data_IF_241729830762
#
_entry.id   IF_241729830762
#
_cell.length_a   1.000
_cell.length_b   1.000
_cell.length_c   1.000
_cell.angle_alpha   90.00
_cell.angle_beta   90.00
_cell.angle_gamma   90.00
#
_symmetry.space_group_name_H-M   'P 1'
#
loop_
_entity.id
_entity.type
_entity.pdbx_description
1 polymer ?
#
# COMPACT_ATOMS: atom_id res chain seq x y z
N UNK A 1 10.85 -8.37 -6.59
CA UNK A 1 10.26 -8.63 -8.65
C UNK A 1 11.70 -8.50 -9.02
N UNK A 2 11.54 -8.78 -10.13
CA UNK A 2 13.08 -9.44 -11.10
C UNK A 2 12.72 -8.05 -11.90
N UNK A 3 12.75 -6.67 -12.44
CA UNK A 3 12.02 -6.34 -13.49
C UNK A 3 13.18 -6.05 -14.77
N UNK A 4 14.45 -6.42 -14.37
CA UNK A 4 15.44 -6.03 -15.08
C UNK A 4 15.79 -7.49 -15.91
N UNK A 5 15.82 -7.71 -17.11
CA UNK A 5 16.38 -8.57 -17.48
C UNK A 5 17.86 -8.87 -16.87
N UNK A 6 17.76 -10.48 -16.63
CA UNK A 6 18.98 -10.74 -16.19
C UNK A 6 20.41 -11.25 -17.44
N UNK A 7 19.57 -11.61 -18.36
CA UNK A 7 20.67 -11.89 -19.74
C UNK A 7 19.61 -11.76 -21.08
N UNK A 8 19.91 -11.73 -22.50
CA UNK A 8 19.22 -11.73 -23.47
C UNK A 8 18.47 -12.90 -23.57
N UNK A 9 18.38 -13.90 -22.84
CA UNK A 9 17.44 -15.10 -22.68
C UNK A 9 16.17 -14.68 -21.49
N UNK A 10 16.82 -13.85 -20.50
CA UNK A 10 15.51 -13.34 -19.71
C UNK A 10 14.21 -12.67 -20.42
N UNK A 11 13.76 -13.42 -21.49
CA UNK A 11 12.62 -11.81 -21.64
C UNK A 11 11.66 -11.74 -20.78
N UNK A 12 10.16 -11.34 -21.02
CA UNK A 12 9.53 -10.67 -20.34
C UNK A 12 8.92 -12.44 -19.93
N UNK A 13 8.06 -12.83 -21.00
CA UNK A 13 7.39 -14.29 -20.98
C UNK A 13 8.25 -15.18 -19.95
N UNK A 14 9.60 -14.82 -20.20
CA UNK A 14 10.21 -16.32 -18.63
C UNK A 14 10.03 -15.46 -17.76
N UNK A 15 10.04 -14.19 -17.33
CA UNK A 15 10.26 -13.60 -15.96
C UNK A 15 8.60 -14.20 -15.69
N UNK A 16 7.87 -13.75 -16.23
CA UNK A 16 6.14 -13.95 -15.83
C UNK A 16 6.38 -15.97 -15.65
N UNK A 17 6.54 -16.81 -16.51
CA UNK A 17 6.43 -18.30 -16.40
C UNK A 17 7.28 -18.03 -14.62
N UNK A 18 8.57 -17.50 -14.24
CA UNK A 18 9.12 -18.22 -13.37
C UNK A 18 8.41 -17.11 -12.08
N UNK A 19 7.78 -16.41 -12.06
CA UNK A 19 7.12 -15.51 -10.91
C UNK A 19 5.78 -16.12 -10.79
N UNK A 20 5.19 -16.75 -11.65
CA UNK A 20 3.63 -17.70 -11.85
C UNK A 20 4.10 -19.20 -11.10
N UNK A 21 5.27 -19.94 -11.53
CA UNK A 21 5.68 -20.69 -10.74
C UNK A 21 5.98 -20.72 -9.49
N UNK A 22 6.58 -19.76 -9.23
CA UNK A 22 7.02 -19.67 -7.40
C UNK A 22 5.31 -19.07 -6.61
N UNK A 23 4.66 -18.28 -7.44
CA UNK A 23 3.22 -17.81 -6.65
C UNK A 23 2.50 -18.69 -6.64
N UNK A 24 2.35 -19.81 -7.72
CA UNK A 24 1.22 -21.00 -7.78
C UNK A 24 1.88 -22.11 -6.72
N UNK A 25 3.59 -22.43 -6.22
CA UNK A 25 3.97 -23.11 -5.09
C UNK A 25 3.43 -22.31 -3.91
N UNK A 26 3.73 -21.13 -3.39
CA UNK A 26 3.40 -20.49 -2.02
C UNK A 26 2.20 -20.69 -1.99
N UNK A 27 1.39 -20.85 -2.97
CA UNK A 27 -0.43 -20.81 -2.68
C UNK A 27 -0.60 -22.23 -2.29
N UNK A 28 -0.03 -23.07 -3.04
CA UNK A 28 0.01 -24.27 -2.28
C UNK A 28 0.63 -24.95 -0.99
N UNK A 29 1.75 -24.05 -0.27
CA UNK A 29 2.17 -24.07 0.56
C UNK A 29 1.73 -22.83 1.61
N UNK A 30 0.96 -22.27 1.69
CA UNK A 30 0.43 -20.81 2.79
C UNK A 30 -1.11 -20.42 1.88
N UNK A 31 -2.02 -21.44 1.84
CA UNK A 31 -3.16 -20.64 1.42
C UNK A 31 -4.18 -20.04 2.21
N UNK A 32 -3.88 -19.76 3.22
CA UNK A 32 -4.54 -18.53 4.25
C UNK A 32 -4.00 -17.36 3.83
N UNK A 33 -2.99 -17.42 3.34
CA UNK A 33 -1.95 -15.64 2.81
C UNK A 33 -2.86 -15.30 2.06
N UNK A 34 -3.34 -15.77 1.06
CA UNK A 34 -4.43 -15.15 0.01
C UNK A 34 -5.31 -14.21 0.14
N UNK A 35 -6.10 -14.87 1.76
CA UNK A 35 -6.45 -14.02 2.17
C UNK A 35 -6.39 -12.37 3.14
N UNK A 36 -5.29 -12.58 3.28
CA UNK A 36 -4.30 -11.69 3.28
C UNK A 36 -3.95 -10.95 3.01
N UNK A 37 -3.40 -11.59 1.79
CA UNK A 37 -2.63 -10.19 0.95
C UNK A 37 -2.62 -11.27 -0.50
N UNK A 38 -3.41 -11.01 -1.90
CA UNK A 38 -3.63 -11.81 -2.80
C UNK A 38 -2.46 -11.45 -3.59
N UNK A 39 -1.48 -12.25 -4.02
CA UNK A 39 -0.83 -11.97 -5.08
C UNK A 39 -0.42 -13.01 -5.66
N UNK A 40 -0.74 -12.56 -7.34
CA UNK A 40 -0.78 -13.10 -8.54
C UNK A 40 -0.19 -13.26 -9.23
N UNK A 41 0.88 -13.46 -9.71
CA UNK A 41 1.34 -13.07 -11.32
C UNK A 41 1.14 -12.19 -12.17
N UNK A 42 -0.48 -12.36 -12.28
CA UNK A 42 -1.15 -11.03 -13.32
C UNK A 42 -1.86 -10.64 -12.77
N UNK A 43 -1.75 -10.08 -11.17
CA UNK A 43 -2.65 -9.28 -10.60
C UNK A 43 -1.44 -8.28 -10.48
N UNK A 44 -2.25 -6.67 -9.99
CA UNK A 44 -1.47 -5.53 -9.41
C UNK A 44 -0.76 -6.29 -8.16
N UNK A 45 0.12 -5.32 -8.04
CA UNK A 45 0.91 -5.67 -6.77
C UNK A 45 1.46 -4.27 -6.09
N UNK A 46 1.65 -4.41 -4.79
CA UNK A 46 2.62 -3.07 -4.04
C UNK A 46 3.54 -2.48 -4.15
N UNK A 47 3.90 -1.59 -4.59
CA UNK A 47 4.90 -0.76 -4.67
C UNK A 47 5.97 -1.03 -3.50
N UNK A 48 5.58 -1.47 -2.65
CA UNK A 48 6.57 -1.82 -0.83
C UNK A 48 7.72 -2.77 -1.93
N UNK A 49 7.80 -4.04 -3.11
CA UNK A 49 7.97 -4.95 -3.32
C UNK A 49 9.42 -3.92 -4.00
N UNK A 50 9.25 -3.13 -4.82
CA UNK A 50 10.07 -2.62 -5.62
C UNK A 50 10.95 -1.50 -4.52
N UNK A 51 10.71 -1.45 -3.52
CA UNK A 51 11.36 -0.42 -2.72
C UNK A 51 12.49 -0.24 -1.68
N UNK A 52 12.70 -1.91 -1.39
CA UNK A 52 13.98 -2.32 -0.50
C UNK A 52 15.09 -1.96 -0.62
N UNK A 53 15.84 -1.14 -2.29
CA UNK A 53 16.75 -1.27 -2.28
C UNK A 53 17.98 -0.82 -1.51
N UNK A 54 17.72 0.58 -0.95
CA UNK A 54 17.79 1.50 0.00
C UNK A 54 17.67 1.13 1.36
N UNK A 55 17.09 -0.02 1.72
CA UNK A 55 16.05 -0.12 3.03
C UNK A 55 15.37 1.17 3.56
N UNK A 56 15.10 1.85 3.11
CA UNK A 56 14.03 2.90 3.21
C UNK A 56 12.56 2.55 3.33
N UNK A 57 12.29 1.10 3.96
CA UNK A 57 10.75 0.67 3.85
C UNK A 57 10.51 0.02 4.57
N UNK A 58 9.37 0.20 5.32
CA UNK A 58 8.61 -1.02 6.64
C UNK A 58 8.86 -2.03 6.12
N UNK A 59 8.93 -2.81 4.25
CA UNK A 59 8.42 -3.95 4.07
C UNK A 59 9.53 -4.75 5.39
N UNK A 60 10.33 -4.78 5.74
CA UNK A 60 11.12 -5.55 6.73
C UNK A 60 10.96 -5.71 7.73
N UNK A 61 9.94 -4.64 8.26
CA UNK A 61 9.00 -5.17 9.61
C UNK A 61 7.93 -5.66 9.50
N UNK A 62 7.08 -5.86 8.09
CA UNK A 62 5.97 -6.36 8.06
C UNK A 62 6.54 -7.82 8.06
N UNK A 63 7.68 -8.26 7.66
CA UNK A 63 8.45 -9.49 7.87
C UNK A 63 9.33 -9.94 9.68
N UNK A 64 9.22 -9.37 10.09
CA UNK A 64 10.00 -9.43 11.08
C UNK A 64 9.98 -8.17 12.20
N UNK A 65 10.03 -8.81 13.81
CA UNK A 65 10.25 -7.53 14.49
C UNK A 65 11.44 -6.97 14.55
N UNK A 66 11.87 -5.81 14.24
CA UNK A 66 13.31 -4.83 13.84
C UNK A 66 12.66 -3.71 14.60
N UNK A 67 12.35 -3.70 15.48
CA UNK A 67 12.25 -2.29 16.19
C UNK A 67 12.74 -1.03 15.97
N UNK A 68 14.38 -1.24 16.30
CA UNK A 68 15.77 -0.69 16.39
C UNK A 68 15.70 0.37 15.08
N UNK A 69 15.40 -0.87 13.77
CA UNK A 69 15.45 -0.13 12.43
C UNK A 69 13.95 0.52 12.57
N UNK A 70 12.93 0.42 13.14
CA UNK A 70 11.85 1.02 12.67
C UNK A 70 11.88 2.62 13.41
N UNK A 71 12.40 2.29 14.63
CA UNK A 71 12.53 3.76 15.01
C UNK A 71 13.88 4.51 14.51
N UNK A 72 14.77 3.99 13.96
CA UNK A 72 15.86 5.34 12.78
C UNK A 72 14.46 4.86 11.15
N UNK A 73 13.70 4.66 10.88
CA UNK A 73 13.00 4.95 9.72
C UNK A 73 12.11 5.98 9.76
N UNK A 74 11.88 6.27 11.36
CA UNK A 74 10.77 7.21 11.55
C UNK A 74 11.17 8.46 11.55
N UNK A 75 12.22 8.66 11.45
CA UNK A 75 13.80 10.06 11.44
C UNK A 75 14.39 9.72 10.35
N UNK A 76 14.19 9.01 9.68
CA UNK A 76 15.03 8.85 7.89
C UNK A 76 14.50 9.42 7.27
N UNK A 77 15.68 10.41 6.65
CA UNK A 77 15.48 11.12 4.89
C UNK A 77 15.12 9.51 4.16
N UNK A 78 13.89 10.19 3.51
CA UNK A 78 13.03 9.14 2.82
C UNK A 78 13.27 9.82 1.03
N UNK A 79 14.01 10.90 0.82
CA UNK A 79 14.09 10.94 -0.53
C UNK A 79 14.75 9.91 -1.81
N UNK A 80 16.23 9.78 -0.63
CA UNK A 80 16.83 8.58 -1.81
C UNK A 80 15.95 7.36 -2.02
N UNK A 81 14.93 6.99 -1.57
CA UNK A 81 14.19 5.71 -1.86
C UNK A 81 13.21 5.90 -3.41
N UNK A 82 13.07 7.86 -3.10
CA UNK A 82 12.03 7.81 -4.11
C UNK A 82 12.88 8.07 -5.76
N UNK A 83 13.66 8.25 -5.43
CA UNK A 83 14.63 8.27 -6.66
C UNK A 83 15.17 7.39 -7.16
N UNK A 84 15.73 6.32 -6.11
CA UNK A 84 15.63 4.98 -6.31
C UNK A 84 14.17 4.83 -7.41
N UNK A 85 13.19 5.12 -6.24
CA UNK A 85 11.88 4.38 -7.44
C UNK A 85 11.62 5.52 -8.35
N UNK A 86 11.89 6.00 -9.29
CA UNK A 86 11.59 6.79 -10.35
C UNK A 86 12.47 6.15 -11.32
N UNK A 87 13.89 5.72 -11.40
CA UNK A 87 14.54 4.78 -11.66
C UNK A 87 13.54 3.67 -12.21
N UNK A 88 13.44 2.70 -11.70
CA UNK A 88 12.51 1.41 -11.23
C UNK A 88 11.07 2.09 -12.25
N UNK A 89 10.88 2.92 -12.26
CA UNK A 89 9.23 3.46 -12.70
C UNK A 89 9.40 3.60 -14.37
N UNK A 90 10.77 3.95 -14.90
CA UNK A 90 11.14 4.27 -15.73
C UNK A 90 10.92 2.77 -16.38
N UNK A 91 12.29 1.50 -15.98
CA UNK A 91 12.27 0.70 -16.12
C UNK A 91 10.52 0.00 -16.65
N UNK A 92 9.55 -0.08 -15.58
CA UNK A 92 8.38 -0.11 -16.02
C UNK A 92 7.67 0.28 -17.22
N UNK A 93 7.48 1.46 -17.43
CA UNK A 93 7.27 2.47 -18.50
C UNK A 93 7.33 2.02 -19.83
N UNK A 94 8.83 1.65 -19.37
CA UNK A 94 9.61 1.15 -20.95
C UNK A 94 8.71 0.15 -21.54
N UNK A 95 7.79 -0.61 -20.80
CA UNK A 95 6.93 -1.65 -21.20
C UNK A 95 6.05 -1.43 -21.89
N UNK A 96 5.63 -0.54 -21.36
CA UNK A 96 4.04 -0.06 -22.08
C UNK A 96 3.98 1.76 -22.27
N UNK A 97 5.31 2.20 -23.00
CA UNK A 97 5.39 3.77 -22.79
C UNK A 97 3.79 4.70 -22.99
N UNK A 98 2.86 4.08 -23.77
CA UNK A 98 1.53 4.57 -24.07
C UNK A 98 0.87 4.47 -22.81
N UNK A 99 1.03 3.97 -21.56
CA UNK A 99 0.18 3.67 -20.77
C UNK A 99 0.56 4.73 -19.65
N UNK A 100 -0.52 4.84 -18.70
CA UNK A 100 -0.19 5.81 -17.07
C UNK A 100 -0.27 4.57 -16.09
N UNK A 101 0.83 4.44 -15.57
CA UNK A 101 1.21 4.10 -14.33
C UNK A 101 -0.13 3.98 -13.56
N UNK A 102 -0.24 3.02 -12.83
CA UNK A 102 -1.13 2.78 -11.75
C UNK A 102 -0.65 2.09 -10.91
N UNK A 103 -0.03 2.95 -9.52
CA UNK A 103 0.76 2.65 -8.32
C UNK A 103 -0.28 2.67 -7.03
N UNK A 104 0.25 1.57 -6.45
CA UNK A 104 -0.29 1.81 -5.12
C UNK A 104 0.97 1.00 -3.51
N UNK A 105 1.24 1.96 -2.84
CA UNK A 105 1.80 1.39 -1.84
C UNK A 105 1.27 2.10 -0.28
N UNK A 106 0.60 1.75 0.48
CA UNK A 106 0.17 2.01 1.49
C UNK A 106 1.70 3.30 2.69
N UNK A 107 2.37 2.68 2.21
CA UNK A 107 3.88 3.21 2.43
C UNK A 107 4.40 4.24 1.89
N UNK A 108 3.48 5.11 0.79
CA UNK A 108 3.76 6.20 0.08
C UNK A 108 3.06 7.38 1.06
N UNK A 109 1.82 6.95 2.16
CA UNK A 109 2.16 8.28 2.96
C UNK A 109 2.53 8.52 4.07
N UNK A 110 3.69 7.82 4.33
CA UNK A 110 5.03 7.91 5.02
C UNK A 110 6.18 9.26 4.58
N UNK A 111 5.87 9.64 3.26
CA UNK A 111 6.33 10.53 2.59
C UNK A 111 6.10 10.91 1.25
N UNK A 112 5.02 11.71 1.42
CA UNK A 112 4.34 11.96 0.28
C UNK A 112 4.94 13.57 -0.80
N UNK A 113 5.80 14.41 0.61
CA UNK A 113 6.66 15.07 0.57
C UNK A 113 8.13 14.61 -0.78
N UNK A 114 8.51 13.24 0.11
CA UNK A 114 9.54 13.52 -1.20
C UNK A 114 9.18 11.97 -2.16
N UNK A 115 8.04 11.82 -2.24
CA UNK A 115 7.37 11.38 -3.72
C UNK A 115 7.20 12.47 -4.44
N UNK A 116 6.42 13.23 -4.32
CA UNK A 116 6.32 14.65 -4.99
C UNK A 116 7.29 15.75 -5.19
N UNK A 117 8.47 15.58 -4.65
CA UNK A 117 9.41 16.47 -4.49
C UNK A 117 10.51 15.34 -6.12
N UNK A 118 10.40 13.85 -6.15
CA UNK A 118 10.81 12.87 -7.30
C UNK A 118 10.20 12.74 -8.23
N UNK A 119 8.59 13.00 -8.38
CA UNK A 119 7.63 12.85 -9.41
C UNK A 119 6.61 13.73 -9.28
N UNK A 120 7.38 15.54 -9.62
CA UNK A 120 6.59 16.51 -9.40
C UNK A 120 4.66 16.18 -10.16
N UNK A 121 4.57 15.61 -11.36
CA UNK A 121 3.57 15.27 -11.98
C UNK A 121 2.41 14.16 -11.56
N UNK A 122 3.24 13.28 -10.44
CA UNK A 122 2.04 12.33 -9.61
C UNK A 122 0.69 13.03 -9.58
N UNK A 123 -0.24 12.35 -9.50
CA UNK A 123 -1.38 12.66 -9.25
C UNK A 123 -1.96 11.51 -7.54
N UNK A 124 -1.70 12.41 -6.60
CA UNK A 124 -1.73 11.55 -5.37
C UNK A 124 -3.29 10.90 -4.77
N UNK A 125 -3.39 9.98 -4.88
CA UNK A 125 -4.82 9.50 -4.09
C UNK A 125 -4.53 9.01 -2.71
N UNK A 126 -5.09 9.84 -1.78
CA UNK A 126 -4.85 8.46 -0.38
C UNK A 126 -6.29 8.75 0.23
N UNK A 127 -6.65 6.84 0.76
CA UNK A 127 -7.96 6.62 1.25
C UNK A 127 -7.56 6.97 2.54
N UNK A 128 -9.42 6.91 3.08
CA UNK A 128 -9.36 7.39 4.31
C UNK A 128 -10.30 6.16 4.80
N UNK A 129 -9.97 5.68 6.15
CA UNK A 129 -10.77 4.77 6.57
C UNK A 129 -10.70 4.88 8.36
N UNK A 130 -11.64 4.17 8.89
CA UNK A 130 -11.83 4.84 10.12
C UNK A 130 -10.23 3.93 11.25
N UNK A 131 -9.80 4.92 11.41
CA UNK A 131 -8.64 4.71 12.25
C UNK A 131 -8.16 3.42 13.61
N UNK A 132 -8.93 3.28 14.18
CA UNK A 132 -9.49 1.97 14.75
C UNK A 132 -9.36 0.72 14.31
N UNK A 133 -10.49 0.66 13.38
CA UNK A 133 -10.39 -0.62 12.30
C UNK A 133 -8.83 -0.70 11.80
N UNK A 134 -8.42 0.28 10.92
CA UNK A 134 -7.63 0.44 9.87
C UNK A 134 -6.19 -0.14 10.88
N UNK A 135 -5.81 0.33 12.62
CA UNK A 135 -4.66 0.05 12.98
C UNK A 135 -4.79 -1.35 13.64
N UNK A 136 -6.00 -1.97 13.91
CA UNK A 136 -6.46 -3.38 14.42
C UNK A 136 -6.05 -4.66 13.20
N UNK A 137 -6.43 -3.68 12.35
CA UNK A 137 -6.09 -4.39 10.63
C UNK A 137 -4.77 -4.83 10.52
N UNK A 138 -4.35 -3.56 10.48
CA UNK A 138 -2.44 -3.91 10.68
C UNK A 138 -2.02 -4.76 11.42
N UNK A 139 -2.16 -4.41 12.66
CA UNK A 139 -1.14 -5.17 13.72
C UNK A 139 -2.05 -6.62 13.79
N UNK A 140 -2.98 -7.33 13.92
CA UNK A 140 -3.24 -8.50 13.22
C UNK A 140 -2.92 -9.07 11.76
N UNK A 141 -2.39 -8.35 10.74
CA UNK A 141 -1.84 -8.48 9.46
C UNK A 141 -0.19 -9.05 10.02
N UNK A 142 0.78 -7.68 10.92
CA UNK A 142 2.43 -7.86 10.96
C UNK A 142 1.97 -9.21 12.16
N UNK A 143 1.44 -9.47 12.93
CA UNK A 143 1.22 -10.94 13.78
C UNK A 143 1.37 -11.54 12.81
N UNK A 144 0.05 -11.87 11.81
CA UNK A 144 0.60 -13.42 11.40
C UNK A 144 1.42 -13.38 10.24
N UNK A 145 1.93 -12.50 10.09
CA UNK A 145 3.30 -12.58 8.59
C UNK A 145 4.74 -12.67 9.73
N UNK A 146 4.85 -11.99 10.94
CA UNK A 146 6.04 -12.41 11.71
C UNK A 146 5.74 -13.80 12.55
N UNK A 147 4.70 -14.01 12.81
CA UNK A 147 4.70 -15.36 13.00
C UNK A 147 5.30 -16.64 12.07
N UNK A 148 5.43 -16.12 10.78
CA UNK A 148 6.04 -17.28 10.02
C UNK A 148 7.94 -17.04 10.11
N UNK A 149 7.54 -16.10 10.98
CA UNK A 149 9.33 -15.22 10.60
C UNK A 149 10.16 -15.12 11.90
N UNK A 150 9.74 -15.46 12.93
CA UNK A 150 10.26 -15.37 14.37
C UNK A 150 9.19 -16.33 15.45
N UNK A 151 10.27 -17.12 16.14
CA UNK A 151 9.74 -18.24 17.19
C UNK A 151 9.61 -17.38 18.38
N UNK A 152 9.76 -16.20 18.58
CA UNK A 152 9.69 -15.20 19.44
C UNK A 152 9.02 -13.75 19.28
N UNK A 153 8.12 -13.73 19.17
CA UNK A 153 6.66 -12.76 19.07
C UNK A 153 6.89 -11.61 20.12
N UNK A 154 7.20 -10.71 19.79
CA UNK A 154 7.85 -9.32 20.64
C UNK A 154 6.45 -8.55 21.12
N UNK A 155 5.02 -9.24 21.47
CA UNK A 155 3.93 -8.73 20.95
C UNK A 155 3.57 -7.06 21.52
N UNK A 156 4.03 -6.85 22.30
CA UNK A 156 3.77 -5.37 23.12
C UNK A 156 4.80 -4.40 22.34
N UNK A 157 5.89 -4.25 21.76
CA UNK A 157 7.01 -3.54 21.05
C UNK A 157 6.35 -3.54 19.93
N UNK A 158 5.83 -5.21 19.35
CA UNK A 158 4.78 -4.39 18.25
C UNK A 158 3.65 -3.58 18.29
N UNK A 159 3.33 -3.49 19.13
CA UNK A 159 1.91 -2.40 19.15
C UNK A 159 2.67 -1.49 19.36
N UNK A 160 3.36 -1.11 20.34
CA UNK A 160 4.46 0.05 20.58
C UNK A 160 4.40 0.70 19.07
N UNK A 161 5.24 -0.37 18.04
CA UNK A 161 5.60 -0.12 16.36
C UNK A 161 4.99 0.77 15.91
N UNK A 162 3.99 -0.34 16.04
CA UNK A 162 2.69 0.17 14.83
C UNK A 162 1.79 1.32 14.99
N UNK A 163 1.99 1.59 16.88
CA UNK A 163 1.16 2.90 16.98
C UNK A 163 2.06 4.11 16.68
N UNK A 164 3.66 3.77 16.43
CA UNK A 164 4.53 5.05 16.36
C UNK A 164 4.55 5.29 14.86
N UNK A 165 4.53 4.47 14.28
CA UNK A 165 4.40 4.26 12.81
C UNK A 165 3.04 4.83 12.35
N UNK A 166 1.87 5.12 12.78
CA UNK A 166 0.66 5.58 12.45
C UNK A 166 0.78 7.47 12.71
N UNK A 167 1.47 7.90 13.93
CA UNK A 167 1.69 9.05 14.49
C UNK A 167 2.40 9.52 13.57
N UNK A 168 3.78 8.73 12.96
CA UNK A 168 4.89 8.87 12.50
C UNK A 168 4.13 9.72 11.21
N UNK A 169 3.44 8.72 10.67
CA UNK A 169 2.37 9.01 9.14
C UNK A 169 1.30 9.97 9.02
N UNK A 170 0.85 10.25 10.31
CA UNK A 170 0.34 11.54 9.98
C UNK A 170 0.66 12.72 10.30
N UNK A 171 1.33 12.76 10.95
CA UNK A 171 2.53 14.09 10.99
C UNK A 171 3.12 14.30 10.03
N UNK A 172 3.89 13.49 9.30
CA UNK A 172 4.65 13.93 8.04
C UNK A 172 3.52 13.83 6.96
N UNK A 173 2.39 13.42 6.90
CA UNK A 173 1.42 14.00 5.71
C UNK A 173 0.92 15.22 6.18
N UNK A 174 0.42 15.57 7.12
CA UNK A 174 -0.10 16.71 7.09
C UNK A 174 1.02 17.96 7.01
N UNK A 175 2.27 17.50 7.47
CA UNK A 175 3.69 18.74 6.92
C UNK A 175 4.11 18.72 5.48
N UNK A 176 3.63 17.43 4.41
CA UNK A 176 3.42 17.17 3.17
C UNK A 176 2.72 18.09 2.45
N UNK A 177 1.24 17.81 3.19
CA UNK A 177 -0.32 18.80 3.07
C UNK A 177 -0.06 20.28 3.31
N UNK A 178 0.86 20.93 3.90
CA UNK A 178 1.40 22.10 4.10
C UNK A 178 2.11 22.91 2.95
N UNK A 179 3.33 21.75 2.65
CA UNK A 179 4.34 21.88 2.02
C UNK A 179 3.80 22.16 0.34
N UNK A 180 2.24 20.83 0.31
CA UNK A 180 1.91 20.75 -1.44
C UNK A 180 0.22 20.99 -1.17
N UNK A 181 -0.11 22.38 -1.24
CA UNK A 181 -1.57 22.66 -0.74
C UNK A 181 -2.40 21.61 -2.42
N UNK A 182 -3.72 20.80 -2.06
CA UNK A 182 -4.38 20.81 -2.93
C UNK A 182 -3.83 19.70 -4.21
N UNK A 183 -2.25 18.94 -3.51
CA UNK A 183 -1.76 17.84 -4.50
C UNK A 183 -2.37 16.35 -3.79
N UNK A 184 -3.20 16.01 -3.23
CA UNK A 184 -3.83 15.33 -2.65
C UNK A 184 -5.13 14.85 -2.98
N UNK A 185 -5.26 13.98 -3.39
CA UNK A 185 -6.79 13.28 -3.66
C UNK A 185 -7.63 13.08 -2.65
N UNK A 186 -8.53 13.21 -1.73
CA UNK A 186 -8.93 12.21 -0.54
C UNK A 186 -9.95 11.78 -0.84
N UNK A 187 -10.34 10.35 -0.44
CA UNK A 187 -11.06 9.13 -0.78
C UNK A 187 -11.43 8.94 -0.13
N UNK A 188 -12.71 8.80 0.87
CA UNK A 188 -13.30 7.88 2.06
C UNK A 188 -13.68 6.67 1.80
N UNK A 189 -12.95 5.44 2.13
CA UNK A 189 -13.56 3.89 2.25
C UNK A 189 -14.76 4.13 1.98
N UNK A 190 -15.80 4.53 3.07
CA UNK A 190 -17.61 4.32 2.60
C UNK A 190 -18.07 4.55 1.34
N UNK A 191 -17.41 6.08 1.13
CA UNK A 191 -17.85 6.77 -0.40
C UNK A 191 -17.37 5.29 -1.51
N UNK A 192 -16.14 5.21 -1.78
CA UNK A 192 -15.77 4.11 -2.18
C UNK A 192 -16.49 2.95 -2.70
N UNK A 193 -17.05 2.35 -0.95
CA UNK A 193 -17.61 1.45 -1.11
C UNK A 193 -19.34 1.23 -1.32
N UNK A 194 -19.70 2.52 -1.35
CA UNK A 194 -21.17 3.05 -2.19
C UNK A 194 -21.27 3.02 -3.06
N UNK A 195 -20.09 3.99 -3.46
CA UNK A 195 -20.60 4.19 -5.20
C UNK A 195 -19.04 4.15 -6.04
N UNK A 196 -18.22 2.48 -6.50
CA UNK A 196 -17.01 2.77 -6.97
C UNK A 196 -16.85 3.47 -7.72
N UNK A 197 -17.85 3.36 -8.78
CA UNK A 197 -17.85 3.70 -10.45
C UNK A 197 -17.45 5.40 -10.07
N UNK A 198 -18.89 5.89 -9.31
CA UNK A 198 -18.75 7.42 -9.33
C UNK A 198 -17.65 8.14 -8.50
N UNK A 199 -17.09 7.58 -7.36
CA UNK A 199 -15.61 7.83 -6.55
C UNK A 199 -14.33 7.88 -8.09
N UNK A 200 -14.56 6.56 -8.72
CA UNK A 200 -13.17 6.87 -9.70
C UNK A 200 -13.56 7.74 -10.87
N UNK A 201 -14.70 8.47 -11.17
CA UNK A 201 -14.79 9.19 -11.83
C UNK A 201 -14.40 10.66 -11.91
N UNK A 202 -14.82 10.73 -10.09
CA UNK A 202 -14.42 11.80 -9.32
C UNK A 202 -13.10 12.23 -9.12
N UNK A 203 -12.07 11.11 -8.85
CA UNK A 203 -11.01 11.11 -8.79
C UNK A 203 -10.49 11.42 -10.44
N UNK A 204 -10.90 11.01 -11.57
CA UNK A 204 -10.27 11.77 -12.95
C UNK A 204 -10.47 12.70 -12.94
N UNK A 205 -11.87 13.33 -12.78
CA UNK A 205 -12.30 14.82 -12.86
C UNK A 205 -11.24 16.07 -12.56
N UNK A 206 -10.89 15.42 -10.52
CA UNK A 206 -10.04 16.00 -9.71
C UNK A 206 -8.66 15.86 -10.30
N UNK A 207 -8.13 14.81 -10.90
CA UNK A 207 -7.20 14.84 -11.23
C UNK A 207 -6.88 15.46 -12.84
N UNK A 208 -7.88 15.91 -13.77
CA UNK A 208 -7.74 16.86 -14.92
C UNK A 208 -7.93 15.90 -16.16
N UNK A 209 -8.08 14.27 -15.51
CA UNK A 209 -8.13 13.30 -17.07
C UNK A 209 -9.44 13.19 -17.47
N UNK A 210 -9.64 13.09 -18.99
CA UNK A 210 -11.14 12.81 -19.55
C UNK A 210 -11.53 11.50 -19.30
N UNK A 211 -12.77 11.48 -18.67
CA UNK A 211 -13.57 10.05 -18.51
C UNK A 211 -13.97 10.02 -19.92
N UNK A 212 -13.50 8.45 -20.43
CA UNK A 212 -13.87 7.75 -21.74
C UNK A 212 -15.27 7.46 -21.67
N UNK A 213 -16.19 6.83 -22.65
CA UNK A 213 -17.18 5.66 -22.43
C UNK A 213 -16.69 4.86 -22.37
N UNK A 214 -15.46 4.44 -22.58
CA UNK A 214 -14.97 2.48 -22.62
C UNK A 214 -14.20 2.86 -21.24
N UNK A 215 -13.78 3.80 -20.10
CA UNK A 215 -13.47 3.74 -18.89
C UNK A 215 -14.96 3.55 -18.00
N UNK A 216 -15.94 3.76 -18.24
CA UNK A 216 -17.49 4.13 -17.76
C UNK A 216 -17.47 2.34 -17.74
N UNK A 217 -17.57 1.77 -19.26
CA UNK A 217 -18.07 0.42 -19.40
C UNK A 217 -17.27 -0.30 -18.69
N UNK A 218 -15.84 -0.43 -18.39
CA UNK A 218 -14.73 -1.34 -17.98
C UNK A 218 -15.48 -0.67 -16.24
N UNK A 219 -15.72 -0.11 -15.46
CA UNK A 219 -15.86 0.24 -14.45
C UNK A 219 -17.57 -0.89 -13.93
N UNK A 220 -17.91 -0.16 -14.75
CA UNK A 220 -19.19 -0.80 -14.67
C UNK A 220 -19.26 -2.28 -14.80
N UNK A 221 -18.25 -3.09 -15.81
CA UNK A 221 -18.29 -4.56 -16.06
C UNK A 221 -17.08 -4.86 -14.58
N UNK A 222 -16.48 -4.16 -14.40
CA UNK A 222 -15.61 -4.63 -12.53
C UNK A 222 -16.33 -4.86 -11.49
N UNK A 223 -17.69 -3.44 -11.35
CA UNK A 223 -18.42 -3.37 -10.11
C UNK A 223 -19.45 -4.63 -9.80
N UNK A 224 -19.72 -5.32 -11.26
CA UNK A 224 -20.31 -6.07 -11.85
C UNK A 224 -19.86 -7.15 -11.08
N UNK A 225 -18.67 -7.75 -11.77
CA UNK A 225 -17.97 -8.94 -11.47
C UNK A 225 -17.09 -9.06 -9.40
N UNK A 226 -17.00 -7.61 -9.22
CA UNK A 226 -16.49 -8.33 -8.17
C UNK A 226 -17.36 -7.10 -6.96
N UNK A 227 -17.96 -8.09 -6.65
CA UNK A 227 -19.65 -7.47 -5.74
C UNK A 227 -18.86 -7.90 -4.56
N UNK A 228 -19.15 -6.87 -3.26
CA UNK A 228 -18.01 -7.01 -2.18
C UNK A 228 -18.82 -8.56 -1.48
N UNK A 229 -17.72 -8.63 -0.32
CA UNK A 229 -17.96 -9.89 0.48
C UNK A 229 -17.77 -11.01 -0.02
N UNK A 230 -17.03 -11.72 -1.21
CA UNK A 230 -16.67 -12.78 -1.98
C UNK A 230 -15.61 -13.33 -0.72
N UNK A 231 -15.13 -12.68 -0.06
CA UNK A 231 -13.40 -12.38 1.02
C UNK A 231 -14.05 -12.65 2.20
N UNK A 232 -15.27 -12.68 2.76
CA UNK A 232 -15.51 -12.46 4.23
C UNK A 232 -15.11 -11.23 4.76
N UNK A 233 -15.61 -10.77 6.21
CA UNK A 233 -15.80 -9.63 7.03
C UNK A 233 -14.82 -10.10 8.22
N UNK A 234 -13.11 -9.89 8.31
CA UNK A 234 -12.39 -9.84 9.39
C UNK A 234 -13.04 -8.83 10.28
N UNK A 235 -13.63 -9.10 11.68
CA UNK A 235 -13.66 -8.02 12.70
C UNK A 235 -12.41 -9.21 13.30
N UNK A 236 -11.77 -7.26 13.73
CA UNK A 236 -10.66 -7.05 14.75
C UNK A 236 -10.89 -6.02 15.75
N UNK A 237 -10.83 -6.94 16.97
CA UNK A 237 -10.88 -5.32 18.16
C UNK A 237 -9.45 -5.24 18.80
N UNK A 238 -9.19 -3.97 19.41
CA UNK A 238 -8.23 -2.99 19.56
C UNK A 238 -7.77 -3.70 21.03
N UNK A 239 -9.40 -4.15 21.73
CA UNK A 239 -8.81 -4.86 22.81
C UNK A 239 -8.19 -5.60 22.53
N UNK A 240 -7.89 -6.59 21.96
CA UNK A 240 -7.34 -8.08 21.46
C UNK A 240 -5.31 -7.69 22.03
N UNK A 241 -5.16 -6.12 21.28
CA UNK A 241 -3.73 -5.50 21.59
C UNK A 241 -3.48 -4.87 22.99
N UNK A 242 -4.79 -4.99 24.03
CA UNK A 242 -5.05 -3.97 25.00
C UNK A 242 -4.91 -2.28 24.73
N UNK A 243 -5.28 -2.35 23.42
CA UNK A 243 -5.88 -0.75 23.46
C UNK A 243 -7.52 -0.31 23.79
N UNK A 244 -7.11 1.15 24.05
CA UNK A 244 -8.35 1.59 24.31
C UNK A 244 -9.30 2.33 22.44
N UNK A 245 -10.21 1.82 22.18
CA UNK A 245 -10.88 2.32 20.88
C UNK A 245 -11.35 3.98 20.87
N UNK A 246 -11.51 4.27 22.09
CA UNK A 246 -12.06 6.16 22.20
C UNK A 246 -10.10 6.56 22.41
N UNK A 247 -9.64 5.85 22.86
CA UNK A 247 -8.31 6.67 22.97
C UNK A 247 -7.55 7.13 21.45
N UNK A 248 -7.68 5.65 20.94
CA UNK A 248 -7.17 5.46 19.43
C UNK A 248 -7.63 6.17 18.54
N UNK A 249 -9.16 6.61 18.50
CA UNK A 249 -10.47 7.38 17.62
C UNK A 249 -9.80 8.83 17.84
N UNK A 250 -9.74 9.28 19.08
CA UNK A 250 -9.26 10.68 19.49
C UNK A 250 -8.16 10.79 19.03
N UNK A 251 -6.67 10.43 19.30
CA UNK A 251 -5.64 10.12 19.07
C UNK A 251 -5.46 10.03 17.46
N UNK A 252 -5.65 9.69 16.88
CA UNK A 252 -5.84 9.33 15.32
C UNK A 252 -7.29 10.13 14.64
N UNK A 253 -7.70 10.82 15.33
CA UNK A 253 -9.34 11.48 14.80
C UNK A 253 -8.74 12.31 13.24
N UNK A 254 -9.66 12.11 12.21
CA UNK A 254 -9.47 12.23 10.96
C UNK A 254 -10.78 12.83 10.58
N UNK A 255 -10.79 13.67 10.13
CA UNK A 255 -12.79 14.40 9.45
C UNK A 255 -12.54 14.01 8.57
N UNK A 256 -12.05 13.02 7.46
CA UNK A 256 -12.03 12.59 6.52
C UNK A 256 -12.78 10.44 6.44
N UNK A 257 -12.42 10.48 7.55
CA UNK A 257 -13.18 8.68 8.16
C UNK A 257 -14.49 8.66 8.46
#
# INVERSE_FOLDING_TARGET
MQPLPLSPSDTPAARFRRAYKLLATRRKLTPEFDAIHYMHADSPEECLFMMPLSFHTRMFWNLGSIHSYMNWLFTADLHQKYREYVDLLHVQQATDPTRRLVLKAPEHVDAIDALLDALPEAIVVQTHRDPVAQLASYLSLGETARSKSTEHPQRDADIATGVGLIETAIRRNAEARARYPGRVIDVRYNDLRRDPTGTVEEIYRRAGIEVSPALHGALAAHASENKHGKHGARRYNLADYGLDAADIAQRFADPLT
#
